data_IF_127865618364
#
_entry.id   IF_127865618364
#
_cell.length_a   1.000
_cell.length_b   1.000
_cell.length_c   1.000
_cell.angle_alpha   90.00
_cell.angle_beta   90.00
_cell.angle_gamma   90.00
#
_symmetry.space_group_name_H-M   'P 1'
#
loop_
_entity.id
_entity.type
_entity.pdbx_description
1 polymer ?
#
# COMPACT_ATOMS: atom_id res chain seq x y z
N UNK A 1 -13.21 19.61 0.97
CA UNK A 1 -12.06 18.70 0.94
C UNK A 1 -11.98 17.95 -0.30
N UNK A 2 -12.93 17.96 -0.92
CA UNK A 2 -13.01 17.02 -2.08
C UNK A 2 -13.29 17.75 -3.21
N UNK A 3 -13.31 17.78 -4.29
CA UNK A 3 -13.56 18.88 -5.61
C UNK A 3 -14.70 17.18 -6.38
N UNK A 4 -15.76 18.04 -6.76
CA UNK A 4 -16.93 16.87 -7.61
C UNK A 4 -16.08 17.36 -9.49
N UNK A 5 -15.64 16.95 -10.01
CA UNK A 5 -16.50 16.45 -11.29
C UNK A 5 -17.24 15.84 -11.81
N UNK A 6 -18.48 16.47 -12.85
CA UNK A 6 -19.26 15.72 -13.47
C UNK A 6 -19.19 15.71 -14.75
N UNK A 7 -18.95 14.52 -15.36
CA UNK A 7 -19.05 14.59 -16.80
C UNK A 7 -20.47 14.18 -17.10
N UNK A 8 -20.86 14.55 -18.38
CA UNK A 8 -22.25 14.45 -19.20
C UNK A 8 -21.83 13.42 -19.90
N UNK A 9 -22.00 11.79 -19.64
CA UNK A 9 -22.08 10.78 -20.30
C UNK A 9 -23.16 9.86 -19.42
N UNK A 10 -23.32 9.08 -20.58
CA UNK A 10 -24.72 8.15 -19.97
C UNK A 10 -24.25 6.74 -19.97
N UNK A 11 -24.19 6.66 -18.67
CA UNK A 11 -24.85 6.90 -17.18
C UNK A 11 -23.71 8.08 -16.71
N UNK A 12 -24.40 8.90 -15.97
CA UNK A 12 -23.80 10.46 -15.03
C UNK A 12 -22.70 9.76 -14.45
N UNK A 13 -21.22 10.08 -14.79
CA UNK A 13 -20.04 9.66 -14.02
C UNK A 13 -19.84 11.01 -13.16
N UNK A 14 -19.84 10.55 -12.03
CA UNK A 14 -19.04 11.49 -10.98
C UNK A 14 -17.81 11.43 -10.40
N UNK A 15 -16.57 12.11 -10.50
CA UNK A 15 -15.34 11.34 -10.31
C UNK A 15 -15.24 13.03 -8.58
N UNK A 16 -14.60 12.11 -7.51
CA UNK A 16 -14.16 12.87 -6.65
C UNK A 16 -12.66 12.47 -6.43
N UNK A 17 -12.29 14.26 -6.87
CA UNK A 17 -10.55 14.40 -6.21
C UNK A 17 -10.32 15.15 -5.30
N UNK A 18 -9.34 14.90 -4.73
CA UNK A 18 -9.13 14.61 -3.23
C UNK A 18 -8.09 16.87 -3.79
N UNK A 19 -8.89 17.79 -2.79
CA UNK A 19 -7.79 19.41 -3.02
C UNK A 19 -6.25 19.00 -2.07
N UNK A 20 -5.81 19.82 -2.21
CA UNK A 20 -4.11 20.19 -2.01
C UNK A 20 -4.04 19.80 0.15
N UNK A 21 -5.46 21.02 0.40
CA UNK A 21 -5.60 20.65 1.93
C UNK A 21 -5.57 19.44 2.04
N UNK A 22 -6.61 18.48 1.49
CA UNK A 22 -7.40 17.25 1.59
C UNK A 22 -5.52 16.24 1.78
N UNK A 23 -5.18 16.80 0.71
CA UNK A 23 -3.53 15.20 0.68
C UNK A 23 -2.93 15.75 1.51
N UNK A 24 -2.72 16.81 2.07
CA UNK A 24 -1.92 17.11 3.58
C UNK A 24 -2.42 16.47 5.08
N UNK A 25 -3.45 15.79 5.26
CA UNK A 25 -3.94 14.76 6.13
C UNK A 25 -3.46 13.31 5.48
N UNK A 26 -2.78 13.09 4.81
CA UNK A 26 -2.20 11.72 4.22
C UNK A 26 -1.15 11.18 5.32
N UNK A 27 -0.25 11.67 5.66
CA UNK A 27 0.81 11.50 7.08
C UNK A 27 -0.12 11.17 7.89
N UNK A 28 -1.24 12.17 8.06
CA UNK A 28 -1.76 11.69 9.89
C UNK A 28 -2.55 10.74 9.96
N UNK A 29 -3.11 9.90 8.46
CA UNK A 29 -3.73 8.98 8.20
C UNK A 29 -3.22 7.53 7.82
N UNK A 30 -1.12 8.13 7.39
CA UNK A 30 -0.46 7.02 7.50
C UNK A 30 -0.13 6.90 9.07
N UNK A 31 0.25 7.63 9.70
CA UNK A 31 0.29 7.43 11.54
C UNK A 31 -1.08 6.51 12.03
N UNK A 32 -2.27 6.77 12.14
CA UNK A 32 -2.92 6.45 12.35
C UNK A 32 -3.26 4.77 11.97
N UNK A 33 -2.99 4.74 10.81
CA UNK A 33 -2.92 3.08 10.15
C UNK A 33 -2.01 2.31 10.86
N UNK A 34 -1.24 2.94 11.27
CA UNK A 34 0.22 2.60 11.80
C UNK A 34 -0.25 1.97 13.22
N UNK A 35 -0.81 3.04 13.89
CA UNK A 35 -1.29 2.86 14.96
C UNK A 35 -2.59 1.57 15.19
N UNK A 36 -3.70 2.13 14.60
CA UNK A 36 -4.51 0.84 14.31
C UNK A 36 -3.70 -0.66 13.97
N UNK A 37 -2.76 -0.78 13.28
CA UNK A 37 -2.57 -2.33 12.89
C UNK A 37 -1.64 -2.81 14.34
N UNK A 38 -0.91 -2.02 14.90
CA UNK A 38 -0.19 -2.42 16.19
C UNK A 38 -1.23 -2.73 17.26
N UNK A 39 -2.21 -2.09 17.36
CA UNK A 39 -3.33 -2.53 18.63
C UNK A 39 -4.54 -3.15 18.03
N UNK A 40 -4.90 -2.88 17.17
CA UNK A 40 -6.17 -3.76 16.71
C UNK A 40 -6.24 -4.92 15.13
N UNK A 41 -4.72 -5.16 15.18
CA UNK A 41 -4.67 -6.08 13.85
C UNK A 41 -5.30 -7.24 14.05
N UNK A 42 -6.09 -8.17 13.98
CA UNK A 42 -6.28 -9.31 13.47
C UNK A 42 -6.17 -10.21 12.64
N UNK A 43 -5.97 -11.44 12.62
CA UNK A 43 -6.42 -11.86 11.16
C UNK A 43 -7.97 -12.09 10.45
N UNK A 44 -8.27 -11.65 8.99
CA UNK A 44 -9.16 -11.57 8.14
C UNK A 44 -10.13 -12.62 8.61
N UNK A 45 -10.89 -12.16 9.14
CA UNK A 45 -11.96 -13.88 9.05
C UNK A 45 -12.66 -14.23 7.75
N UNK A 46 -13.12 -15.44 7.47
CA UNK A 46 -13.61 -16.46 6.31
C UNK A 46 -14.02 -15.44 5.37
N UNK A 47 -15.05 -14.71 6.18
CA UNK A 47 -15.95 -13.69 4.78
C UNK A 47 -15.99 -12.26 5.07
N UNK A 48 -14.64 -12.07 5.58
CA UNK A 48 -14.42 -10.80 5.75
C UNK A 48 -13.80 -10.56 3.98
N UNK A 49 -14.31 -8.98 3.84
CA UNK A 49 -13.98 -8.32 2.42
C UNK A 49 -12.38 -7.79 3.06
N UNK A 50 -11.69 -7.92 2.54
CA UNK A 50 -10.01 -7.41 2.79
C UNK A 50 -10.11 -6.23 1.47
N UNK A 51 -9.73 -5.04 2.04
CA UNK A 51 -9.64 -4.21 0.55
C UNK A 51 -8.31 -3.41 1.12
N UNK A 52 -7.40 -4.63 -0.03
CA UNK A 52 -6.00 -3.75 -0.44
C UNK A 52 -5.43 -2.53 -0.97
N UNK A 53 -6.37 -2.44 -1.59
CA UNK A 53 -6.16 -1.05 -2.44
C UNK A 53 -6.50 0.03 -1.33
N UNK A 54 -6.98 -0.29 -0.02
CA UNK A 54 -6.99 1.15 0.97
C UNK A 54 -5.14 1.21 1.76
N UNK A 55 -4.73 0.05 1.60
CA UNK A 55 -3.23 -0.11 2.28
C UNK A 55 -2.55 0.74 0.65
N UNK A 56 -2.28 0.49 -0.19
CA UNK A 56 -1.82 1.01 -1.54
C UNK A 56 -2.16 2.86 -1.72
N UNK A 57 -3.19 2.99 -1.21
CA UNK A 57 -3.86 4.26 -1.17
C UNK A 57 -3.47 5.27 -0.68
N UNK A 58 -2.98 4.85 1.01
CA UNK A 58 -2.55 5.34 2.22
C UNK A 58 -0.73 5.68 1.71
N UNK A 59 0.05 4.77 0.94
CA UNK A 59 1.26 4.92 0.18
C UNK A 59 1.78 6.86 0.08
N UNK A 60 0.86 7.33 0.00
CA UNK A 60 1.57 8.80 0.00
C UNK A 60 1.95 9.26 1.15
N UNK A 61 1.02 8.81 2.46
CA UNK A 61 1.18 9.14 3.81
C UNK A 61 1.78 7.94 4.63
N UNK A 62 2.73 6.53 4.18
CA UNK A 62 3.63 5.98 4.56
C UNK A 62 4.89 5.61 4.45
N UNK A 63 4.72 5.53 3.23
CA UNK A 63 6.14 5.19 2.94
C UNK A 63 7.24 6.83 2.53
N UNK A 64 7.88 6.71 3.36
CA UNK A 64 9.29 7.34 3.19
C UNK A 64 9.89 7.07 1.80
N UNK A 65 10.57 6.87 0.65
CA UNK A 65 11.59 6.42 0.13
C UNK A 65 12.81 7.10 0.08
N UNK A 66 13.88 6.74 0.20
CA UNK A 66 15.12 7.43 -0.40
C UNK A 66 15.01 8.69 -0.64
N UNK A 67 15.51 9.60 -0.79
CA UNK A 67 15.74 10.66 -1.98
C UNK A 67 16.66 10.20 -2.91
N UNK A 68 17.20 8.91 -2.79
CA UNK A 68 18.06 8.67 -4.60
C UNK A 68 17.07 7.60 -5.05
N UNK A 69 16.09 6.58 -4.42
CA UNK A 69 15.03 6.22 -4.75
C UNK A 69 14.17 6.33 -6.31
N UNK A 70 14.49 6.68 -7.29
CA UNK A 70 13.86 7.04 -8.60
C UNK A 70 13.20 5.94 -9.18
N UNK A 71 12.08 5.80 -9.43
CA UNK A 71 10.91 4.74 -10.30
C UNK A 71 9.69 4.91 -10.03
N UNK A 72 9.36 3.48 -10.68
CA UNK A 72 7.89 2.93 -10.19
C UNK A 72 8.16 1.18 -10.26
N UNK A 73 7.18 0.89 -9.69
CA UNK A 73 6.91 -0.22 -8.49
C UNK A 73 5.41 -0.77 -9.37
N UNK A 74 4.98 -1.76 -10.04
CA UNK A 74 3.76 -2.28 -10.26
C UNK A 74 3.48 -3.60 -9.38
N UNK A 75 2.12 -3.05 -8.27
CA UNK A 75 1.42 -3.70 -7.34
C UNK A 75 0.41 -4.70 -8.13
N UNK A 76 0.05 -5.97 -8.04
CA UNK A 76 -0.46 -6.77 -8.82
C UNK A 76 -1.25 -7.06 -7.91
N UNK A 77 -2.48 -7.57 -7.57
CA UNK A 77 -3.31 -8.14 -6.27
C UNK A 77 -4.47 -9.23 -7.69
N UNK A 78 -4.26 -10.75 -7.50
CA UNK A 78 -4.76 -11.07 -8.54
C UNK A 78 -5.73 -12.10 -7.52
N UNK A 79 -7.35 -11.97 -7.97
CA UNK A 79 -8.31 -12.13 -7.20
C UNK A 79 -8.69 -13.59 -7.85
N UNK A 80 -8.40 -14.71 -7.64
CA UNK A 80 -8.28 -16.31 -8.32
C UNK A 80 -9.87 -16.99 -7.51
N UNK A 81 -10.65 -15.90 -6.62
CA UNK A 81 -11.54 -16.89 -5.87
C UNK A 81 -13.29 -16.10 -6.42
N UNK A 82 -13.15 -15.00 -6.82
CA UNK A 82 -14.19 -14.43 -7.27
C UNK A 82 -14.68 -13.98 -8.54
N UNK A 83 -13.50 -14.53 -9.48
CA UNK A 83 -13.71 -14.25 -10.92
C UNK A 83 -13.43 -12.44 -11.33
N UNK A 84 -12.91 -12.21 -10.59
CA UNK A 84 -12.29 -10.89 -10.73
C UNK A 84 -11.40 -10.75 -11.07
N UNK A 85 -10.59 -9.59 -12.02
CA UNK A 85 -9.77 -9.49 -12.59
C UNK A 85 -8.26 -8.73 -11.99
N UNK A 86 -7.43 -8.26 -12.23
CA UNK A 86 -6.06 -8.28 -10.99
C UNK A 86 -6.33 -6.95 -11.01
N UNK A 87 -5.88 -6.40 -9.70
CA UNK A 87 -6.20 -4.76 -9.77
C UNK A 87 -4.58 -4.84 -9.64
N UNK A 88 -4.73 -3.17 -10.05
CA UNK A 88 -3.06 -3.10 -10.53
C UNK A 88 -3.19 -1.62 -9.77
N UNK A 89 -1.97 -1.32 -9.27
CA UNK A 89 -1.39 0.02 -8.48
C UNK A 89 -0.29 0.03 -8.43
N UNK A 90 0.19 1.23 -9.12
CA UNK A 90 1.43 2.02 -9.81
C UNK A 90 1.96 2.87 -8.14
N UNK A 91 2.81 2.50 -7.67
CA UNK A 91 3.80 3.48 -7.10
C UNK A 91 5.01 3.96 -7.67
N UNK A 92 5.06 5.43 -7.92
CA UNK A 92 5.97 6.31 -7.98
C UNK A 92 6.38 6.84 -6.81
N UNK A 93 8.20 6.91 -7.03
CA UNK A 93 8.70 7.10 -5.73
C UNK A 93 10.02 8.22 -6.84
N UNK A 94 9.93 9.48 -5.72
CA UNK A 94 10.80 10.54 -6.65
C UNK A 94 11.34 11.31 -5.52
N UNK A 95 11.79 12.15 -5.50
CA UNK A 95 12.25 12.72 -4.41
C UNK A 95 12.23 12.64 -2.73
N UNK A 96 12.21 11.34 -2.54
CA UNK A 96 11.79 10.71 -1.19
C UNK A 96 9.95 10.88 -1.44
N UNK A 97 9.44 11.02 -2.44
CA UNK A 97 8.33 11.09 -2.03
C UNK A 97 7.54 9.91 -2.71
N UNK A 98 6.29 9.81 -3.06
CA UNK A 98 5.62 8.50 -3.01
C UNK A 98 3.88 8.94 -3.62
N UNK A 99 3.57 8.95 -4.78
CA UNK A 99 2.97 8.97 -5.45
C UNK A 99 1.86 7.77 -5.81
N UNK A 100 0.85 7.16 -6.18
CA UNK A 100 0.08 6.00 -6.59
C UNK A 100 -1.20 6.55 -7.44
N UNK A 101 -0.60 5.32 -8.66
CA UNK A 101 -2.03 5.41 -9.60
C UNK A 101 -2.75 4.32 -9.51
N UNK A 102 -4.02 3.62 -10.02
CA UNK A 102 -4.79 2.83 -9.95
C UNK A 102 -4.84 2.41 -11.30
N UNK A 103 -4.03 1.94 -12.21
CA UNK A 103 -4.01 1.21 -13.50
C UNK A 103 -2.67 0.17 -13.71
N UNK A 104 -3.00 0.06 -14.52
CA UNK A 104 -1.47 -0.65 -15.38
C UNK A 104 -0.19 -0.11 -15.66
N UNK A 105 0.64 -0.18 -14.98
CA UNK A 105 2.18 0.54 -15.77
C UNK A 105 2.02 -0.81 -17.06
N UNK A 106 2.32 0.14 -18.29
CA UNK A 106 3.02 -0.31 -19.59
C UNK A 106 4.74 -0.87 -19.26
N UNK A 107 5.59 -0.31 -18.07
CA UNK A 107 6.93 -0.89 -18.45
C UNK A 107 6.98 -0.09 -16.57
N UNK A 108 7.02 -0.39 -15.95
CA UNK A 108 7.46 -0.22 -14.75
C UNK A 108 8.95 -0.99 -14.23
N UNK A 109 10.10 -0.05 -13.59
CA UNK A 109 11.11 -0.23 -13.02
C UNK A 109 10.73 -1.58 -12.14
N UNK A 110 9.94 -2.81 -11.95
CA UNK A 110 9.62 -3.63 -10.52
C UNK A 110 7.77 -3.92 -10.87
N UNK A 111 7.86 -5.17 -10.48
CA UNK A 111 6.61 -5.43 -10.49
C UNK A 111 6.39 -6.38 -9.04
N UNK A 112 5.73 -6.78 -8.29
CA UNK A 112 4.94 -7.16 -7.34
C UNK A 112 4.03 -7.70 -7.41
N UNK A 113 4.03 -8.99 -7.53
CA UNK A 113 2.64 -9.89 -7.81
C UNK A 113 2.73 -11.17 -6.68
N UNK A 114 0.98 -10.89 -6.32
CA UNK A 114 0.47 -12.23 -5.29
C UNK A 114 -0.97 -12.37 -5.15
N UNK A 115 -1.37 -12.99 -4.72
CA UNK A 115 -3.14 -13.47 -4.66
C UNK A 115 -3.26 -12.61 -3.28
N UNK A 116 -4.33 -12.67 -3.30
CA UNK A 116 -4.89 -12.07 -1.87
C UNK A 116 -4.58 -12.35 -0.46
N UNK A 117 -4.66 -14.25 -0.71
CA UNK A 117 -3.75 -14.09 0.65
C UNK A 117 -2.40 -13.95 0.92
N UNK A 118 -1.47 -14.05 -0.53
CA UNK A 118 -0.65 -14.18 -0.22
C UNK A 118 0.21 -12.22 0.06
N UNK A 119 -0.96 -11.19 -0.42
CA UNK A 119 -0.53 -10.33 0.44
C UNK A 119 -1.06 -10.27 1.63
N UNK A 120 -1.82 -10.62 2.13
CA UNK A 120 -2.40 -10.34 3.50
C UNK A 120 -1.92 -11.34 4.35
N UNK A 121 -0.90 -11.70 4.14
CA UNK A 121 0.37 -12.92 4.99
C UNK A 121 2.06 -11.85 4.53
N UNK A 122 1.54 -10.90 3.85
CA UNK A 122 3.12 -10.11 3.56
C UNK A 122 2.80 -8.78 4.38
N UNK A 123 1.17 -8.35 4.64
CA UNK A 123 1.37 -7.13 5.81
C UNK A 123 0.66 -7.67 7.01
N UNK A 124 0.96 -9.22 7.27
CA UNK A 124 0.43 -9.56 8.46
C UNK A 124 1.67 -9.10 9.46
N UNK A 125 1.67 -9.21 10.50
CA UNK A 125 3.29 -8.95 11.35
C UNK A 125 4.02 -9.73 11.41
N UNK A 126 3.79 -10.88 10.93
CA UNK A 126 4.94 -12.17 10.79
C UNK A 126 5.61 -11.75 9.63
N UNK A 127 4.95 -10.87 8.44
CA UNK A 127 5.46 -10.11 7.39
C UNK A 127 5.94 -11.28 6.16
N UNK A 128 5.46 -11.94 6.25
CA UNK A 128 5.77 -13.34 4.93
C UNK A 128 5.60 -12.81 3.76
N UNK A 129 6.62 -12.72 3.19
CA UNK A 129 6.45 -12.41 1.39
C UNK A 129 7.15 -13.33 0.69
N UNK A 130 6.88 -14.54 0.97
CA UNK A 130 8.15 -15.72 0.02
C UNK A 130 6.72 -15.84 -0.93
N UNK A 131 5.58 -15.57 -0.96
CA UNK A 131 4.38 -15.78 -2.13
C UNK A 131 4.37 -14.70 -2.66
N UNK A 132 5.31 -13.77 -2.38
CA UNK A 132 5.00 -12.67 -3.70
C UNK A 132 5.96 -12.98 -4.68
N UNK A 133 5.79 -12.82 -5.66
CA UNK A 133 6.86 -12.64 -6.98
C UNK A 133 7.15 -11.72 -7.31
N UNK A 134 8.46 -10.82 -7.52
CA UNK A 134 8.68 -9.70 -7.55
C UNK A 134 10.05 -9.71 -9.21
N UNK A 135 9.72 -9.15 -10.09
CA UNK A 135 10.24 -8.93 -11.07
C UNK A 135 10.89 -7.39 -11.43
N UNK A 136 11.97 -7.24 -12.22
CA UNK A 136 12.84 -6.01 -12.29
C UNK A 136 13.30 -5.57 -11.33
N UNK A 137 13.14 -4.47 -10.54
CA UNK A 137 14.23 -3.65 -9.58
C UNK A 137 13.76 -4.21 -8.69
N UNK A 138 14.71 -5.18 -8.08
CA UNK A 138 13.93 -5.79 -6.36
C UNK A 138 14.75 -5.31 -5.59
N UNK A 139 15.26 -3.76 -5.47
CA UNK A 139 16.02 -2.66 -4.33
C UNK A 139 14.68 -2.06 -4.32
N UNK A 140 13.90 -1.28 -5.25
CA UNK A 140 13.08 -0.21 -5.37
C UNK A 140 11.54 -1.13 -4.52
N UNK A 141 11.18 -2.11 -5.19
CA UNK A 141 10.30 -2.93 -4.59
C UNK A 141 10.54 -3.02 -3.49
N UNK A 142 11.68 -3.44 -2.69
CA UNK A 142 11.27 -4.37 -1.18
C UNK A 142 11.67 -3.05 -0.62
N UNK A 143 11.87 -1.82 -1.13
CA UNK A 143 12.25 -0.79 -0.43
C UNK A 143 10.65 -0.14 -0.33
N UNK A 144 9.97 -0.15 -1.06
CA UNK A 144 8.13 0.44 -1.04
C UNK A 144 7.22 -0.30 -0.59
N UNK A 145 7.35 -1.84 -0.62
CA UNK A 145 7.13 -2.67 0.18
C UNK A 145 7.61 -2.64 1.30
N UNK A 146 8.50 -2.25 1.79
CA UNK A 146 8.98 -2.00 3.67
C UNK A 146 8.46 -0.88 3.87
N UNK A 147 7.83 -0.27 3.44
CA UNK A 147 7.62 1.40 4.01
C UNK A 147 5.95 1.18 3.68
N UNK A 148 5.10 0.27 3.11
CA UNK A 148 3.87 -0.14 3.06
C UNK A 148 3.50 -1.23 4.34
N UNK A 149 4.73 -1.77 4.76
CA UNK A 149 3.99 -2.56 6.10
C UNK A 149 3.96 -1.67 6.90
N UNK A 150 3.02 -2.07 7.87
CA UNK A 150 2.65 -1.11 8.70
C UNK A 150 3.21 -1.47 10.25
N UNK A 151 4.39 -2.69 10.29
CA UNK A 151 4.52 -2.89 11.46
C UNK A 151 6.14 -2.07 11.10
N UNK A 152 6.63 -1.84 12.37
CA UNK A 152 7.86 -0.96 12.74
C UNK A 152 8.49 -2.52 12.63
N UNK A 153 9.70 -2.34 11.94
CA UNK A 153 10.89 -3.43 12.19
C UNK A 153 11.36 -2.90 13.35
N UNK A 154 10.84 -3.73 14.51
CA UNK A 154 11.62 -3.23 16.21
C UNK A 154 13.05 -3.88 16.04
N UNK A 155 13.99 -2.78 15.34
CA UNK A 155 15.52 -2.99 15.49
C UNK A 155 15.72 -2.36 17.01
N UNK A 156 15.57 -3.31 17.64
CA UNK A 156 16.66 -2.58 19.14
C UNK A 156 15.65 -2.01 19.89
N UNK A 157 14.23 -2.12 20.58
CA UNK A 157 14.03 -2.17 22.16
C UNK A 157 14.05 -3.03 23.12
N UNK A 158 14.70 -3.58 23.55
CA UNK A 158 15.05 -4.40 24.53
C UNK A 158 14.56 -4.04 25.88
N UNK A 159 13.11 -4.47 26.07
CA UNK A 159 12.74 -4.34 27.48
C UNK A 159 13.54 -5.41 28.51
N UNK A 160 14.59 -4.44 28.98
CA UNK A 160 14.85 -4.64 30.55
C UNK A 160 13.71 -4.62 31.37
N UNK A 161 12.83 -5.74 31.98
CA UNK A 161 12.65 -6.34 32.72
C UNK A 161 13.17 -5.76 34.22
N UNK A 162 12.27 -4.86 34.50
CA UNK A 162 12.62 -4.83 36.23
C UNK A 162 11.95 -5.05 37.12
N UNK A 163 12.47 -6.21 37.58
CA UNK A 163 11.60 -6.55 38.51
C UNK A 163 12.13 -5.96 39.93
N UNK A 164 11.10 -5.42 40.78
CA UNK A 164 11.23 -5.45 41.69
C UNK A 164 9.54 -5.05 42.39
#
# INVERSE_FOLDING_TARGET
MLTRKRYREVPPRVDYELTDRARELMPILGELARWGYEWAWSSPREQERVDLGAIFRLAPGLVRASPSSVGTVEFIVTDRKQGGGAASYVLAACDGQVSIEEHPAPNPDARVEGTLEAWIHAFSPEGDRGELEITGNETLATELLDGLALSETRAGASHATAAA
#
